data_IF_492529704258
#
_entry.id   IF_492529704258
#
_cell.length_a   1.000
_cell.length_b   1.000
_cell.length_c   1.000
_cell.angle_alpha   90.00
_cell.angle_beta   90.00
_cell.angle_gamma   90.00
#
_symmetry.space_group_name_H-M   'P 1'
#
loop_
_entity.id
_entity.type
_entity.pdbx_description
1 polymer ?
#
# COMPACT_ATOMS: atom_id res chain seq x y z
N UNK A 1 -36.70 -6.52 26.60
CA UNK A 1 -36.32 -5.49 25.25
C UNK A 1 -35.49 -6.04 24.75
N UNK A 2 -35.19 -6.91 23.73
CA UNK A 2 -34.17 -7.17 22.66
C UNK A 2 -33.57 -5.89 21.87
N UNK A 3 -32.33 -5.58 22.04
CA UNK A 3 -32.07 -4.33 20.77
C UNK A 3 -31.49 -5.27 19.78
N UNK A 4 -32.03 -5.06 18.64
CA UNK A 4 -32.10 -5.55 17.41
C UNK A 4 -30.86 -4.75 16.81
N UNK A 5 -30.00 -5.44 16.87
CA UNK A 5 -28.85 -4.68 16.14
C UNK A 5 -28.93 -4.48 14.98
N UNK A 6 -29.53 -3.68 14.27
CA UNK A 6 -29.52 -3.34 13.13
C UNK A 6 -27.68 -3.26 12.26
N UNK A 7 -27.75 -4.70 11.47
CA UNK A 7 -26.76 -4.97 10.46
C UNK A 7 -26.25 -4.30 9.82
N UNK A 8 -25.02 -3.35 10.19
CA UNK A 8 -24.88 -2.14 9.26
C UNK A 8 -25.00 -2.92 7.89
N UNK A 9 -25.30 -2.17 6.42
CA UNK A 9 -25.09 -1.98 5.62
C UNK A 9 -24.01 -2.51 4.90
N UNK A 10 -23.10 -3.76 4.42
CA UNK A 10 -21.81 -3.48 3.71
C UNK A 10 -22.20 -3.25 2.28
N UNK A 11 -21.24 -2.08 1.88
CA UNK A 11 -21.48 -1.66 0.22
C UNK A 11 -19.98 -1.91 -0.45
N UNK A 12 -20.37 -2.61 -1.36
CA UNK A 12 -18.93 -2.83 -2.50
C UNK A 12 -18.49 -1.63 -2.83
N UNK A 13 -17.33 -1.17 -2.79
CA UNK A 13 -16.71 0.08 -2.93
C UNK A 13 -16.06 -0.01 -4.19
N UNK A 14 -14.88 -0.96 -4.13
CA UNK A 14 -14.57 -1.58 -5.03
C UNK A 14 -13.99 -3.05 -5.15
N UNK A 15 -13.96 -3.80 -6.49
CA UNK A 15 -13.25 -5.18 -5.92
C UNK A 15 -11.99 -5.45 -7.18
N UNK A 16 -11.34 -6.41 -7.00
CA UNK A 16 -10.64 -6.56 -8.60
C UNK A 16 -9.10 -7.59 -8.01
N UNK A 17 -8.53 -7.59 -8.66
CA UNK A 17 -6.86 -8.73 -8.09
C UNK A 17 -5.88 -8.08 -7.10
N UNK A 18 -4.90 -8.67 -6.52
CA UNK A 18 -4.52 -8.18 -5.42
C UNK A 18 -3.20 -9.00 -5.88
N UNK A 19 -1.86 -8.24 -5.85
CA UNK A 19 -0.82 -9.06 -6.45
C UNK A 19 0.66 -8.50 -5.23
N UNK A 20 0.82 -9.50 -3.82
CA UNK A 20 1.85 -8.60 -3.01
C UNK A 20 3.48 -9.26 -3.79
N UNK A 21 4.19 -7.90 -4.09
CA UNK A 21 5.14 -8.28 -4.33
C UNK A 21 6.14 -7.76 -3.30
N UNK A 22 7.37 -8.25 -3.55
CA UNK A 22 8.98 -7.53 -2.93
C UNK A 22 9.71 -6.79 -4.36
N UNK A 23 10.35 -5.64 -4.22
CA UNK A 23 11.45 -5.41 -4.82
C UNK A 23 12.90 -5.85 -4.30
N UNK A 24 14.06 -6.40 -4.65
CA UNK A 24 14.97 -6.23 -4.06
C UNK A 24 15.66 -5.44 -3.77
N UNK A 25 16.99 -5.47 -3.09
CA UNK A 25 18.02 -4.44 -3.13
C UNK A 25 18.58 -3.90 -4.62
N UNK A 26 19.32 -2.78 -4.54
CA UNK A 26 19.70 -2.30 -6.21
C UNK A 26 21.25 -3.60 -5.97
N UNK A 27 21.44 -4.19 -7.31
CA UNK A 27 22.05 -5.04 -7.73
C UNK A 27 22.51 -6.63 -6.93
N UNK A 28 20.72 -6.90 -6.15
CA UNK A 28 20.59 -7.89 -5.62
C UNK A 28 19.83 -8.64 -6.38
N UNK A 29 20.22 -10.00 -6.79
CA UNK A 29 19.97 -10.52 -7.91
C UNK A 29 19.37 -11.89 -6.97
N UNK A 30 19.68 -12.51 -6.19
CA UNK A 30 19.05 -13.59 -5.57
C UNK A 30 19.26 -13.41 -3.96
N UNK A 31 17.47 -12.50 -3.60
CA UNK A 31 17.50 -12.30 -2.27
C UNK A 31 16.73 -13.57 -1.44
N UNK A 32 17.45 -13.40 -0.53
CA UNK A 32 16.89 -14.53 0.46
C UNK A 32 16.34 -14.48 1.62
N UNK A 33 16.60 -13.42 2.43
CA UNK A 33 16.08 -12.49 3.40
C UNK A 33 15.23 -11.10 3.17
N UNK A 34 14.47 -11.09 4.52
CA UNK A 34 14.63 -9.51 4.44
C UNK A 34 15.32 -8.12 4.22
N UNK A 35 16.08 -8.51 4.86
CA UNK A 35 17.55 -7.19 4.47
C UNK A 35 17.75 -7.16 3.16
N UNK A 36 17.89 -8.71 2.08
CA UNK A 36 17.72 -8.02 0.60
C UNK A 36 16.43 -7.43 -0.33
N UNK A 37 15.55 -7.11 0.86
CA UNK A 37 14.52 -6.25 0.39
C UNK A 37 14.35 -5.07 0.73
N UNK A 38 14.13 -4.38 -1.05
CA UNK A 38 14.27 -2.90 -0.94
C UNK A 38 12.77 -2.45 -0.56
N UNK A 39 11.77 -2.97 -0.99
CA UNK A 39 10.68 -2.52 -0.83
C UNK A 39 9.42 -4.00 -0.53
N UNK A 40 8.58 -3.60 0.30
CA UNK A 40 7.39 -4.56 -0.36
C UNK A 40 6.02 -3.57 -0.88
N UNK A 41 5.44 -4.47 -1.62
CA UNK A 41 4.30 -3.93 -2.52
C UNK A 41 3.01 -4.61 -2.38
N UNK A 42 2.38 -3.85 -2.84
CA UNK A 42 1.03 -3.99 -3.22
C UNK A 42 0.59 -3.45 -4.01
N UNK A 43 -0.05 -4.64 -5.48
CA UNK A 43 -0.37 -4.16 -6.39
C UNK A 43 -1.98 -4.33 -6.10
N UNK A 44 -2.56 -3.25 -6.72
CA UNK A 44 -4.57 -3.45 -6.84
C UNK A 44 -4.50 -2.86 -8.38
N UNK A 45 -4.86 -4.11 -8.85
CA UNK A 45 -5.93 -3.84 -10.59
C UNK A 45 -6.97 -3.72 -10.28
N UNK A 46 -7.97 -2.95 -10.25
CA UNK A 46 -9.46 -2.67 -9.95
C UNK A 46 -10.33 -3.64 -11.03
N UNK A 47 -11.31 -4.48 -11.12
CA UNK A 47 -11.99 -4.87 -11.95
C UNK A 47 -12.69 -4.21 -13.37
N UNK A 48 -13.01 -3.43 -12.79
CA UNK A 48 -13.47 -2.30 -13.83
C UNK A 48 -12.76 -1.02 -14.01
N UNK A 49 -11.14 -1.28 -13.58
CA UNK A 49 -10.64 0.12 -13.45
C UNK A 49 -9.25 0.32 -14.71
N UNK A 50 -8.98 1.26 -15.25
CA UNK A 50 -8.13 1.59 -16.37
C UNK A 50 -6.42 1.69 -16.36
N UNK A 51 -6.75 1.87 -14.52
CA UNK A 51 -5.44 1.81 -13.92
C UNK A 51 -4.97 1.12 -12.60
N UNK A 52 -4.04 0.83 -12.78
CA UNK A 52 -3.41 0.01 -11.64
C UNK A 52 -3.21 0.59 -10.55
N UNK A 53 -2.94 0.67 -8.82
CA UNK A 53 -1.95 1.15 -8.29
C UNK A 53 -1.63 0.30 -7.60
N UNK A 54 0.02 0.63 -7.48
CA UNK A 54 0.89 0.08 -7.06
C UNK A 54 1.25 1.44 -5.44
N UNK A 55 0.75 0.55 -4.23
CA UNK A 55 1.24 0.61 -2.67
C UNK A 55 2.54 0.10 -2.24
N UNK A 56 3.56 0.88 -1.91
CA UNK A 56 4.47 0.69 -1.02
C UNK A 56 4.36 0.44 0.66
N UNK A 57 4.45 -0.68 1.07
CA UNK A 57 4.22 -0.63 2.54
C UNK A 57 5.64 -0.44 2.90
N UNK A 58 5.31 0.01 4.28
CA UNK A 58 6.88 -0.47 5.43
C UNK A 58 7.06 -1.93 5.52
N UNK A 59 8.36 -1.55 5.69
CA UNK A 59 8.86 -3.00 5.91
C UNK A 59 8.78 -3.65 7.23
N UNK A 60 8.91 -2.82 7.82
CA UNK A 60 9.03 -3.35 9.41
C UNK A 60 7.57 -4.07 9.71
N UNK A 61 7.04 -3.57 9.19
CA UNK A 61 4.93 -4.22 9.48
C UNK A 61 4.49 -4.61 8.17
N UNK A 62 4.90 -5.92 7.99
CA UNK A 62 4.01 -7.13 7.15
C UNK A 62 2.95 -6.67 7.59
N UNK A 63 1.49 -6.83 6.22
CA UNK A 63 0.38 -6.94 6.39
C UNK A 63 0.14 -7.95 6.96
N UNK A 64 -0.27 -8.00 8.61
CA UNK A 64 -0.82 -9.12 9.38
C UNK A 64 -2.40 -8.66 9.79
N UNK A 65 -3.22 -9.38 9.11
CA UNK A 65 -4.88 -9.35 9.45
C UNK A 65 -5.78 -9.48 10.88
N UNK A 66 -4.85 -10.24 11.53
CA UNK A 66 -4.95 -10.42 12.94
C UNK A 66 -4.31 -9.28 13.84
N UNK A 67 -5.00 -9.31 15.08
CA UNK A 67 -5.13 -8.39 15.79
C UNK A 67 -5.03 -6.40 15.87
N UNK A 68 -4.30 -5.46 16.42
CA UNK A 68 -4.30 -4.64 16.45
C UNK A 68 -3.39 -4.09 15.99
N UNK A 69 -2.71 -4.77 14.99
CA UNK A 69 -1.54 -4.66 14.38
C UNK A 69 -1.49 -3.40 13.24
N UNK A 70 -0.97 -2.57 13.09
CA UNK A 70 -0.63 -0.90 12.40
C UNK A 70 0.33 -1.64 11.58
N UNK A 71 0.27 -1.25 9.89
CA UNK A 71 0.70 -0.76 9.50
C UNK A 71 1.25 0.32 8.31
N UNK A 72 1.59 0.83 7.97
CA UNK A 72 1.49 2.22 7.11
C UNK A 72 2.09 1.83 5.65
N UNK A 73 1.74 2.61 4.60
CA UNK A 73 2.14 2.67 3.02
C UNK A 73 1.51 3.98 2.80
N UNK A 74 2.21 3.70 1.17
CA UNK A 74 1.25 4.93 0.50
C UNK A 74 1.67 4.10 -1.14
N UNK A 75 0.33 5.43 -1.76
CA UNK A 75 0.17 5.13 -3.45
C UNK A 75 1.45 5.50 -4.00
N UNK A 76 2.31 4.09 -4.32
CA UNK A 76 3.88 4.61 -4.83
C UNK A 76 3.40 5.36 -6.70
N UNK A 77 2.83 4.50 -7.23
CA UNK A 77 2.31 4.73 -8.99
C UNK A 77 1.06 4.27 -9.04
N UNK A 78 0.05 5.21 -9.89
CA UNK A 78 -1.01 5.02 -10.60
C UNK A 78 -0.85 5.16 -12.11
N UNK A 79 -0.82 3.43 -12.64
CA UNK A 79 -0.62 3.45 -14.22
C UNK A 79 -1.05 2.94 -14.55
N UNK A 80 -1.05 2.88 -16.41
CA UNK A 80 -2.13 1.65 -16.89
C UNK A 80 -1.00 0.57 -16.76
N UNK A 81 -2.01 -0.46 -17.05
CA UNK A 81 -1.27 -2.37 -16.67
C UNK A 81 -0.22 -2.53 -17.58
N UNK A 82 -0.24 -1.54 -19.17
CA UNK A 82 1.79 -1.81 -19.83
C UNK A 82 2.61 -0.88 -19.07
N UNK A 83 2.28 0.40 -18.61
CA UNK A 83 3.08 1.00 -18.12
C UNK A 83 3.59 0.22 -16.57
N UNK A 84 2.25 -0.41 -15.73
CA UNK A 84 3.26 -0.82 -14.68
C UNK A 84 3.70 -2.45 -14.74
N UNK A 85 3.33 -2.61 -15.71
CA UNK A 85 4.81 -4.15 -16.69
C UNK A 85 5.90 -3.38 -16.66
N UNK A 86 5.91 -2.43 -17.09
CA UNK A 86 7.40 -1.83 -17.70
C UNK A 86 7.90 -1.14 -16.09
N UNK A 87 7.44 -0.53 -14.95
CA UNK A 87 7.55 -0.12 -14.15
C UNK A 87 8.19 -0.84 -12.57
N UNK A 88 7.06 -2.26 -13.03
CA UNK A 88 7.52 -3.55 -11.87
C UNK A 88 8.90 -4.19 -12.60
N UNK A 89 9.28 -3.63 -14.21
CA UNK A 89 10.47 -4.64 -14.73
C UNK A 89 11.92 -4.04 -14.00
N UNK A 90 13.07 -4.80 -14.23
CA UNK A 90 14.39 -4.27 -14.08
C UNK A 90 14.67 -3.24 -14.67
N UNK A 91 15.00 -2.21 -13.78
CA UNK A 91 15.47 -1.07 -14.04
C UNK A 91 17.19 -0.73 -13.94
N UNK A 92 17.73 -0.07 -14.80
CA UNK A 92 19.16 0.31 -15.04
C UNK A 92 19.53 1.66 -15.54
N UNK A 93 20.12 2.71 -14.28
CA UNK A 93 20.38 3.98 -14.16
C UNK A 93 21.32 4.14 -13.75
N UNK A 94 22.09 5.34 -14.14
CA UNK A 94 23.25 6.06 -13.84
C UNK A 94 23.20 7.24 -12.47
N UNK A 95 24.19 6.68 -11.43
CA UNK A 95 24.54 7.79 -10.66
C UNK A 95 25.69 8.54 -11.22
N UNK A 96 25.20 9.96 -10.10
CA UNK A 96 26.64 10.87 -10.62
C UNK A 96 27.85 10.15 -9.65
N UNK A 97 27.99 9.73 -8.66
CA UNK A 97 28.92 9.00 -7.99
C UNK A 97 29.66 7.72 -8.19
N UNK A 98 29.25 6.50 -8.67
CA UNK A 98 29.10 5.02 -8.50
C UNK A 98 28.72 4.51 -9.45
N UNK A 99 28.28 5.64 -11.15
CA UNK A 99 28.26 4.91 -12.07
C UNK A 99 27.19 4.02 -12.83
N UNK A 100 26.93 3.34 -13.28
CA UNK A 100 25.48 2.57 -13.74
C UNK A 100 25.21 1.78 -12.55
N UNK A 101 23.70 1.57 -12.41
CA UNK A 101 22.95 0.70 -11.06
C UNK A 101 22.22 0.11 -12.05
N UNK A 102 21.75 -1.39 -11.47
CA UNK A 102 20.71 -2.68 -11.96
C UNK A 102 19.86 -2.60 -10.48
N UNK A 103 18.58 -1.99 -10.83
CA UNK A 103 17.44 -2.59 -9.54
C UNK A 103 16.57 -3.04 -10.61
N UNK A 104 16.83 -4.38 -9.28
CA UNK A 104 16.13 -5.55 -9.87
C UNK A 104 14.39 -5.80 -10.10
N UNK A 105 13.50 -6.60 -11.18
CA UNK A 105 12.48 -6.52 -11.24
C UNK A 105 11.39 -6.81 -10.01
N UNK A 106 10.66 -6.46 -9.35
CA UNK A 106 9.47 -6.66 -8.77
C UNK A 106 9.66 -8.23 -8.53
N UNK A 107 9.46 -8.95 -7.25
CA UNK A 107 8.89 -10.65 -7.99
C UNK A 107 7.74 -10.48 -7.05
N UNK A 108 6.57 -11.04 -7.46
CA UNK A 108 5.30 -11.73 -6.78
C UNK A 108 5.18 -12.71 -6.13
N UNK A 109 5.06 -12.74 -5.13
CA UNK A 109 4.93 -14.08 -4.27
C UNK A 109 3.85 -14.32 -3.29
N UNK A 110 2.58 -13.24 -3.79
CA UNK A 110 1.34 -14.01 -3.22
C UNK A 110 0.41 -13.08 -4.23
N UNK A 111 -0.72 -13.97 -4.96
CA UNK A 111 -1.90 -13.19 -5.84
C UNK A 111 -2.93 -13.63 -6.11
N UNK A 112 -4.42 -12.85 -5.92
CA UNK A 112 -5.47 -13.29 -5.53
C UNK A 112 -6.37 -11.97 -6.09
N UNK A 113 -7.38 -12.31 -5.34
CA UNK A 113 -8.66 -10.98 -5.62
C UNK A 113 -8.73 -10.35 -3.80
N UNK A 114 -9.19 -8.86 -4.61
CA UNK A 114 -9.79 -7.96 -3.06
C UNK A 114 -10.98 -7.58 -3.41
N UNK A 115 -11.41 -7.33 -1.99
CA UNK A 115 -12.69 -6.18 -2.03
C UNK A 115 -12.34 -5.25 -0.93
N UNK A 116 -12.73 -4.10 -1.72
CA UNK A 116 -13.10 -2.66 -0.76
C UNK A 116 -14.49 -2.75 -0.51
N UNK A 117 -14.86 -2.40 0.91
CA UNK A 117 -15.83 -2.77 1.38
C UNK A 117 -16.09 -1.42 2.39
N UNK A 118 -17.37 -0.93 2.83
CA UNK A 118 -17.81 0.64 3.32
C UNK A 118 -18.54 -0.36 4.39
N UNK A 119 -18.43 -0.58 5.97
CA UNK A 119 -19.20 -0.95 6.65
C UNK A 119 -19.56 -0.23 8.04
N UNK A 120 -20.29 0.68 8.29
CA UNK A 120 -20.72 1.55 8.81
C UNK A 120 -20.14 2.58 8.78
N UNK A 121 -19.01 2.79 9.32
CA UNK A 121 -18.05 3.93 9.51
C UNK A 121 -16.75 3.57 8.75
N UNK A 122 -16.04 2.27 8.47
CA UNK A 122 -14.90 1.77 8.41
C UNK A 122 -14.89 1.68 6.71
N UNK A 123 -13.66 1.62 5.80
CA UNK A 123 -13.39 1.27 4.57
C UNK A 123 -12.75 -0.28 5.19
N UNK A 124 -12.90 -1.48 4.78
CA UNK A 124 -12.46 -2.52 5.01
C UNK A 124 -11.89 -3.39 3.33
N UNK A 125 -10.49 -3.43 3.69
CA UNK A 125 -9.79 -4.15 2.79
C UNK A 125 -9.62 -5.48 2.72
N UNK A 126 -10.56 -6.05 2.39
CA UNK A 126 -10.22 -7.85 1.98
C UNK A 126 -9.42 -8.58 1.04
N UNK A 127 -9.28 -9.17 1.35
CA UNK A 127 -8.27 -10.10 0.25
C UNK A 127 -8.22 -11.53 0.42
N UNK A 128 -8.14 -12.66 -0.43
CA UNK A 128 -7.68 -13.67 -0.41
C UNK A 128 -6.58 -14.40 -1.25
N UNK A 129 -5.42 -14.98 -0.99
CA UNK A 129 -4.79 -14.61 -1.75
C UNK A 129 -3.90 -16.16 -1.86
N UNK A 130 -3.42 -16.85 -3.17
CA UNK A 130 -2.23 -17.74 -3.25
C UNK A 130 -0.72 -17.32 -3.21
N UNK A 131 -0.17 -18.08 -2.03
CA UNK A 131 1.21 -17.60 -2.21
C UNK A 131 2.10 -18.51 -2.86
N UNK A 132 3.02 -18.62 -3.47
CA UNK A 132 3.77 -18.69 -4.58
C UNK A 132 4.48 -19.91 -3.64
N UNK A 133 4.90 -21.16 -3.90
CA UNK A 133 5.52 -22.06 -3.52
C UNK A 133 7.10 -21.96 -3.89
N UNK A 134 7.85 -21.86 -2.62
CA UNK A 134 9.31 -21.96 -2.46
C UNK A 134 9.81 -20.83 -3.01
N UNK A 135 9.24 -19.57 -2.48
CA UNK A 135 9.67 -18.30 -2.47
C UNK A 135 10.63 -18.17 -0.77
N UNK A 136 11.75 -17.80 -0.85
CA UNK A 136 12.63 -17.80 -0.09
C UNK A 136 12.46 -16.64 0.72
N UNK A 137 12.15 -15.53 0.05
CA UNK A 137 11.76 -14.13 1.00
C UNK A 137 10.77 -14.23 1.76
N UNK A 138 9.44 -14.94 0.75
CA UNK A 138 8.21 -15.01 1.11
C UNK A 138 8.16 -15.59 2.73
N UNK A 139 9.32 -16.68 2.56
CA UNK A 139 8.80 -17.74 3.92
C UNK A 139 9.04 -17.14 5.09
N UNK A 140 9.68 -15.46 5.38
CA UNK A 140 9.75 -14.94 6.19
C UNK A 140 8.95 -13.91 6.32
N UNK A 141 7.74 -13.36 5.52
CA UNK A 141 6.75 -12.49 5.99
C UNK A 141 5.34 -13.34 5.96
N UNK A 142 4.76 -12.40 7.16
CA UNK A 142 3.39 -12.60 7.93
C UNK A 142 2.59 -12.48 6.69
N UNK A 143 2.78 -12.33 5.81
CA UNK A 143 1.40 -12.65 4.93
C UNK A 143 0.19 -13.46 5.35
N UNK A 144 -1.01 -13.38 5.83
CA UNK A 144 -2.42 -14.02 5.84
C UNK A 144 -3.15 -14.14 4.86
N UNK A 145 -2.84 -15.61 4.27
CA UNK A 145 -3.69 -15.92 2.65
C UNK A 145 -5.06 -15.30 2.79
N UNK A 146 -6.06 -14.85 3.31
CA UNK A 146 -6.85 -14.10 4.08
C UNK A 146 -7.03 -13.37 4.60
N UNK A 147 -7.41 -11.84 4.73
CA UNK A 147 -7.13 -10.77 5.46
C UNK A 147 -8.55 -9.95 5.09
N UNK A 148 -8.08 -8.96 6.92
CA UNK A 148 -9.26 -7.80 6.80
C UNK A 148 -8.46 -6.57 7.37
N UNK A 149 -8.34 -5.64 6.80
CA UNK A 149 -8.10 -4.25 7.40
C UNK A 149 -8.30 -3.23 7.38
N UNK A 150 -9.06 -2.39 8.28
CA UNK A 150 -9.71 -1.18 8.03
C UNK A 150 -8.27 -0.14 7.85
N UNK A 151 -8.88 0.50 6.41
CA UNK A 151 -7.71 1.52 5.68
C UNK A 151 -8.59 2.86 5.80
N UNK A 152 -7.23 4.26 6.54
CA UNK A 152 -7.42 5.03 6.70
C UNK A 152 -6.48 6.39 5.54
N UNK A 153 -6.63 6.97 5.73
CA UNK A 153 -5.64 7.89 4.52
C UNK A 153 -5.24 9.20 5.00
N UNK A 154 -4.24 9.41 5.49
CA UNK A 154 -3.29 10.55 6.41
C UNK A 154 -3.91 11.74 5.32
N UNK A 155 -4.08 12.70 6.28
CA UNK A 155 -4.03 14.75 5.45
C UNK A 155 -2.23 14.59 5.39
N UNK A 156 -2.26 15.04 3.79
CA UNK A 156 -0.95 15.73 3.36
C UNK A 156 -0.60 16.71 4.14
N UNK A 157 -1.27 17.89 4.89
CA UNK A 157 -1.44 19.40 5.36
C UNK A 157 -0.39 19.00 6.67
N UNK A 158 0.48 19.67 6.04
CA UNK A 158 1.77 19.68 7.99
C UNK A 158 1.29 20.25 8.53
N UNK A 159 0.37 21.34 8.60
CA UNK A 159 0.07 22.38 9.85
C UNK A 159 -1.32 21.38 10.58
N UNK A 160 -1.51 20.38 9.79
CA UNK A 160 -2.72 19.77 11.04
C UNK A 160 -2.21 18.84 11.85
N UNK A 161 -0.58 18.52 11.47
CA UNK A 161 0.40 17.37 12.61
C UNK A 161 1.11 18.77 13.27
N UNK A 162 0.95 19.89 12.88
CA UNK A 162 2.02 20.91 13.93
C UNK A 162 3.59 20.71 13.13
N UNK A 163 3.46 20.80 11.99
CA UNK A 163 4.83 20.40 11.41
C UNK A 163 4.56 21.74 10.21
N UNK A 164 6.10 21.96 10.17
CA UNK A 164 6.55 23.34 9.04
C UNK A 164 6.41 22.36 7.76
N UNK A 165 6.44 21.27 6.71
CA UNK A 165 6.75 20.75 6.13
C UNK A 165 5.98 19.34 5.95
N UNK A 166 5.17 18.90 4.94
CA UNK A 166 4.87 17.34 5.02
C UNK A 166 5.14 16.50 6.41
N UNK A 167 4.26 15.97 6.98
CA UNK A 167 4.58 14.65 7.81
C UNK A 167 5.54 13.65 7.35
N UNK A 168 6.42 13.32 7.52
CA UNK A 168 7.70 12.61 6.68
C UNK A 168 7.20 10.81 6.74
N UNK A 169 5.95 10.43 6.93
CA UNK A 169 5.51 9.29 7.47
C UNK A 169 5.94 8.42 5.81
N UNK A 170 6.42 8.69 4.67
CA UNK A 170 6.42 8.01 3.87
C UNK A 170 8.88 7.53 3.79
N UNK A 171 9.07 8.51 4.37
CA UNK A 171 11.14 8.35 4.75
C UNK A 171 10.74 7.63 6.21
N UNK A 172 9.72 7.36 7.04
CA UNK A 172 10.17 6.28 7.78
C UNK A 172 9.50 5.26 7.67
N UNK A 173 8.58 5.00 6.26
CA UNK A 173 8.82 3.35 5.50
C UNK A 173 9.91 2.92 5.15
N UNK A 174 11.14 3.49 4.59
CA UNK A 174 12.22 2.97 4.45
C UNK A 174 13.33 3.41 4.97
N UNK A 175 14.51 2.92 5.27
CA UNK A 175 15.45 3.33 5.71
C UNK A 175 16.46 4.09 4.92
N UNK A 176 16.85 5.28 5.79
CA UNK A 176 17.28 6.12 5.43
C UNK A 176 18.59 5.98 4.28
N UNK A 177 19.11 4.95 3.26
CA UNK A 177 20.16 4.25 3.53
C UNK A 177 19.66 3.97 1.16
N UNK A 178 18.05 3.77 1.47
CA UNK A 178 17.48 3.97 0.08
C UNK A 178 17.12 5.13 -0.14
N UNK A 179 17.39 5.43 -1.58
CA UNK A 179 16.77 6.49 -2.41
C UNK A 179 15.63 6.51 -2.51
N UNK A 180 15.01 7.00 -1.68
CA UNK A 180 13.27 7.40 -1.71
C UNK A 180 13.35 8.58 -2.01
N UNK A 181 12.48 8.94 -2.58
CA UNK A 181 12.04 10.59 -3.21
C UNK A 181 10.49 10.66 -2.36
N UNK A 182 9.79 11.42 -1.30
CA UNK A 182 8.83 11.72 -0.95
C UNK A 182 8.04 12.07 -2.49
N UNK A 183 6.85 11.44 -2.36
CA UNK A 183 5.90 11.92 -3.32
C UNK A 183 4.84 12.55 -3.02
N UNK A 184 4.61 13.87 -3.33
CA UNK A 184 3.78 14.52 -2.78
C UNK A 184 2.41 14.32 -3.31
N UNK A 185 0.99 14.61 -2.45
CA UNK A 185 0.12 14.32 -2.55
C UNK A 185 -0.89 15.22 -2.87
N UNK A 186 -1.09 15.46 -4.38
CA UNK A 186 -1.87 16.97 -4.78
C UNK A 186 -3.64 16.50 -4.80
N UNK A 187 -4.27 15.94 -3.27
CA UNK A 187 -5.70 15.73 -3.55
C UNK A 187 -6.58 16.90 -4.10
N UNK A 188 -7.56 16.28 -5.12
CA UNK A 188 -8.73 17.51 -5.42
C UNK A 188 -8.95 18.01 -4.17
N UNK A 189 -9.92 19.33 -4.57
CA UNK A 189 -10.09 20.04 -3.60
C UNK A 189 -11.44 19.27 -2.99
N UNK A 190 -11.98 18.61 -3.35
CA UNK A 190 -13.57 17.96 -3.12
C UNK A 190 -12.65 16.77 -2.47
N UNK A 191 -11.12 16.13 -2.75
CA UNK A 191 -10.79 14.63 -1.89
C UNK A 191 -10.74 15.57 0.02
N UNK A 192 -9.82 16.85 -0.67
CA UNK A 192 -8.87 17.31 0.57
C UNK A 192 -10.06 17.61 1.63
N UNK A 193 -11.05 18.35 1.45
CA UNK A 193 -12.37 18.79 2.21
C UNK A 193 -13.26 17.68 2.83
N UNK A 194 -12.70 16.34 2.65
CA UNK A 194 -13.31 15.36 3.31
C UNK A 194 -12.49 15.24 4.65
N UNK A 195 -11.39 15.61 4.71
CA UNK A 195 -10.66 15.39 5.93
C UNK A 195 -11.52 16.55 6.90
N UNK A 196 -11.37 17.48 6.47
CA UNK A 196 -11.83 19.05 7.39
C UNK A 196 -10.54 19.08 8.42
N UNK A 197 -10.75 19.50 9.26
CA UNK A 197 -9.38 19.62 10.22
C UNK A 197 -9.09 18.73 11.17
N UNK A 198 -8.97 17.30 10.58
CA UNK A 198 -8.82 16.00 10.90
C UNK A 198 -7.56 15.81 10.32
N UNK A 199 -6.34 15.16 11.14
CA UNK A 199 -5.40 14.51 10.34
C UNK A 199 -5.61 13.05 9.63
N UNK A 200 -6.85 12.54 9.53
CA UNK A 200 -7.09 11.65 9.15
C UNK A 200 -8.36 11.53 8.59
N UNK A 201 -9.00 10.99 7.29
CA UNK A 201 -10.16 10.35 6.61
C UNK A 201 -10.19 9.04 6.38
N UNK A 202 -11.21 8.46 6.26
CA UNK A 202 -11.63 7.05 6.11
C UNK A 202 -11.46 7.31 4.57
N UNK A 203 -11.25 6.06 4.02
CA UNK A 203 -11.31 5.20 2.50
C UNK A 203 -12.86 5.10 2.40
N UNK A 204 -13.47 6.45 1.98
CA UNK A 204 -14.79 6.07 1.84
C UNK A 204 -14.87 5.87 0.11
N UNK A 205 -14.39 6.27 -0.44
CA UNK A 205 -14.12 5.97 -1.91
C UNK A 205 -13.12 5.56 -2.72
N UNK A 206 -12.71 4.55 -3.66
CA UNK A 206 -11.50 4.43 -4.08
C UNK A 206 -10.65 5.61 -4.97
N UNK A 207 -11.60 6.65 -5.09
CA UNK A 207 -10.77 8.39 -5.51
C UNK A 207 -9.15 8.54 -4.53
N UNK A 208 -9.48 7.87 -3.44
CA UNK A 208 -8.50 7.85 -2.78
C UNK A 208 -7.11 7.41 -2.84
N UNK A 209 -7.09 6.28 -3.65
CA UNK A 209 -6.48 5.69 -4.17
C UNK A 209 -5.62 5.72 -5.14
N UNK A 210 -6.65 7.01 -6.24
CA UNK A 210 -5.65 6.91 -7.49
C UNK A 210 -5.05 8.61 -7.32
N UNK A 211 -4.35 8.82 -6.12
CA UNK A 211 -3.27 9.78 -5.91
C UNK A 211 -1.85 9.47 -5.39
N UNK A 212 -0.73 9.20 -6.14
CA UNK A 212 0.48 9.19 -5.94
C UNK A 212 1.04 10.33 -4.68
N UNK A 213 1.30 9.28 -3.73
CA UNK A 213 1.75 9.78 -2.56
C UNK A 213 0.59 9.87 -1.07
N UNK A 214 -0.42 9.44 -1.87
CA UNK A 214 -1.54 9.25 -0.67
C UNK A 214 -1.42 8.59 0.55
N UNK A 215 -1.20 8.49 1.55
CA UNK A 215 -0.60 7.91 2.99
C UNK A 215 -1.71 7.06 3.21
N UNK A 216 -1.62 5.94 3.72
CA UNK A 216 -2.51 5.14 3.73
C UNK A 216 -2.24 4.41 5.06
N UNK A 217 -2.90 4.13 6.22
CA UNK A 217 -2.81 3.60 7.48
C UNK A 217 -3.84 2.10 7.90
N UNK A 218 -3.12 1.32 7.56
CA UNK A 218 -4.09 -0.08 7.85
C UNK A 218 -3.95 -0.72 9.01
N UNK A 219 -4.92 -0.98 9.67
CA UNK A 219 -5.28 -1.71 11.11
C UNK A 219 -6.26 -2.82 11.00
N UNK A 220 -5.44 -4.10 11.35
CA UNK A 220 -6.29 -5.16 11.84
C UNK A 220 -7.27 -4.98 11.89
N UNK A 221 -8.56 -5.89 11.18
CA UNK A 221 -9.69 -5.55 11.78
C UNK A 221 -9.76 -6.79 12.79
N UNK A 222 -10.43 -6.40 14.25
CA UNK A 222 -10.47 -7.05 15.04
C UNK A 222 -12.28 -7.95 15.37
N UNK A 223 -12.41 -9.19 15.19
CA UNK A 223 -12.97 -10.19 15.36
C UNK A 223 -14.40 -9.58 16.89
#
# INVERSE_FOLDING_TARGET
MARTSAVAAEETLEHGSITFLYRPRVEEQHPTDLGDVQRLLMLLSPADGVFERLIAIGRKRVPRAKGHDRFWGFVDLVLTPDDMHAALGAQVYGTKTRGLRHLPAAQPFAQGMYDLMWHGAHAHLRWHVQRKRNDSVAAHLALERSGDVIVTVANPDPSLWGLSDPPDLQSELFDGLELHVTIPTPFPPSLQQRFRDRRYAQLDTPDWLDHPGAELIFVGAGD
#
